data_IF_082275253974
#
_entry.id   IF_082275253974
#
_cell.length_a   1.000
_cell.length_b   1.000
_cell.length_c   1.000
_cell.angle_alpha   90.00
_cell.angle_beta   90.00
_cell.angle_gamma   90.00
#
_symmetry.space_group_name_H-M   'P 1'
#
loop_
_entity.id
_entity.type
_entity.pdbx_description
1 polymer ?
#
# COMPACT_ATOMS: atom_id res chain seq x y z
N UNK A 1 -18.24 8.05 -5.96
CA UNK A 1 -18.69 6.90 -4.58
C UNK A 1 -17.24 5.80 -4.35
N UNK A 2 -17.19 5.82 -2.91
CA UNK A 2 -16.10 5.28 -2.50
C UNK A 2 -16.33 3.92 -1.75
N UNK A 3 -15.81 2.79 -1.87
CA UNK A 3 -15.60 1.96 -1.08
C UNK A 3 -14.39 1.33 0.27
N UNK A 4 -15.52 0.45 0.91
CA UNK A 4 -14.82 -0.19 1.95
C UNK A 4 -14.09 -0.98 1.41
N UNK A 5 -12.83 -1.28 1.35
CA UNK A 5 -12.28 -2.77 1.10
C UNK A 5 -12.20 -3.65 1.82
N UNK A 6 -12.66 -3.48 3.29
CA UNK A 6 -12.48 -4.64 4.16
C UNK A 6 -13.95 -5.50 4.22
N UNK A 7 -15.55 -4.90 3.41
CA UNK A 7 -16.54 -4.71 3.84
C UNK A 7 -17.36 -4.71 2.43
N UNK A 8 -16.52 -4.34 0.80
CA UNK A 8 -17.07 -3.54 -0.12
C UNK A 8 -18.55 -2.72 -0.29
N UNK A 9 -18.52 -1.93 0.97
CA UNK A 9 -19.81 -1.37 0.87
C UNK A 9 -19.57 -0.16 0.56
N UNK A 10 -20.23 0.45 -0.40
CA UNK A 10 -20.42 1.95 -1.10
C UNK A 10 -20.62 2.71 -0.12
N UNK A 11 -19.95 4.24 -0.19
CA UNK A 11 -19.88 5.22 0.26
C UNK A 11 -20.22 6.78 -0.63
N UNK A 12 -20.67 7.44 -0.55
CA UNK A 12 -20.80 8.66 -1.46
C UNK A 12 -19.73 9.81 -1.23
N UNK A 13 -18.84 9.48 0.13
CA UNK A 13 -18.21 10.80 0.28
C UNK A 13 -17.31 9.75 1.18
N UNK A 14 -15.80 10.22 1.03
CA UNK A 14 -14.73 9.71 1.70
C UNK A 14 -14.87 10.16 3.71
N UNK A 15 -15.74 10.84 3.95
CA UNK A 15 -16.24 10.95 5.24
C UNK A 15 -17.07 9.95 5.77
N UNK A 16 -17.94 9.67 4.59
CA UNK A 16 -19.24 8.67 5.17
C UNK A 16 -18.13 6.62 5.33
N UNK A 17 -17.07 7.10 4.18
CA UNK A 17 -16.08 5.66 4.42
C UNK A 17 -15.51 5.44 5.78
N UNK A 18 -14.83 6.84 5.87
CA UNK A 18 -14.10 7.11 7.12
C UNK A 18 -14.95 6.86 8.56
N UNK A 19 -15.92 7.29 8.67
CA UNK A 19 -17.09 6.95 9.75
C UNK A 19 -17.62 5.54 10.02
N UNK A 20 -17.13 4.83 8.57
CA UNK A 20 -17.82 3.47 8.70
C UNK A 20 -16.97 2.11 8.95
N UNK A 21 -15.14 2.57 8.72
CA UNK A 21 -14.22 2.18 9.30
C UNK A 21 -13.99 2.38 10.17
N UNK A 22 -14.21 3.37 11.34
CA UNK A 22 -14.24 3.37 12.93
C UNK A 22 -15.40 2.72 13.19
N UNK A 23 -16.47 2.77 12.66
CA UNK A 23 -17.82 1.90 13.51
C UNK A 23 -17.61 0.71 13.04
N UNK A 24 -17.49 0.02 12.27
CA UNK A 24 -17.65 -1.10 11.38
C UNK A 24 -15.62 -2.03 11.92
N UNK A 25 -14.96 -1.51 11.39
CA UNK A 25 -13.81 -2.13 11.47
C UNK A 25 -12.66 -2.36 12.39
N UNK A 26 -13.34 -0.77 13.56
CA UNK A 26 -12.37 -0.24 14.46
C UNK A 26 -11.11 -0.11 13.98
N UNK A 27 -11.37 0.54 12.76
CA UNK A 27 -10.10 1.14 11.51
C UNK A 27 -9.83 3.11 12.64
N UNK A 28 -9.34 2.86 13.72
CA UNK A 28 -8.79 4.29 14.14
C UNK A 28 -7.50 4.95 13.72
N UNK A 29 -6.47 4.20 13.85
CA UNK A 29 -5.11 4.79 13.31
C UNK A 29 -5.09 4.97 11.81
N UNK A 30 -4.39 6.69 11.94
CA UNK A 30 -4.17 7.08 10.76
C UNK A 30 -3.01 6.31 9.51
N UNK A 31 -2.41 5.28 9.77
CA UNK A 31 -1.72 4.91 9.24
C UNK A 31 -2.37 3.50 8.72
N UNK A 32 -2.82 2.96 9.18
CA UNK A 32 -4.18 2.15 8.66
C UNK A 32 -5.03 2.56 7.36
N UNK A 33 -5.35 3.58 7.60
CA UNK A 33 -6.28 4.75 6.67
C UNK A 33 -5.76 4.82 5.53
N UNK A 34 -4.51 5.49 5.71
CA UNK A 34 -3.71 5.25 4.69
C UNK A 34 -3.41 4.60 3.71
N UNK A 35 -2.94 3.25 4.48
CA UNK A 35 -2.38 1.79 3.94
C UNK A 35 -3.90 1.30 3.32
N UNK A 36 -4.97 1.52 3.54
CA UNK A 36 -6.08 1.46 2.81
C UNK A 36 -6.46 2.23 1.70
N UNK A 37 -6.00 3.54 1.51
CA UNK A 37 -6.28 4.50 0.96
C UNK A 37 -5.09 4.28 -0.80
N UNK A 38 -3.77 3.97 0.34
CA UNK A 38 -3.21 3.26 -1.73
C UNK A 38 -3.60 2.29 -2.07
N UNK A 39 -3.95 1.00 -1.25
CA UNK A 39 -4.56 0.17 -1.95
C UNK A 39 -5.64 -0.16 -2.60
N UNK A 40 -6.46 0.93 -2.81
CA UNK A 40 -7.61 0.94 -3.07
C UNK A 40 -7.34 2.19 -4.68
N UNK A 41 -6.69 3.05 -4.14
CA UNK A 41 -6.18 4.23 -5.00
C UNK A 41 -4.65 3.83 -6.20
N UNK A 42 -4.25 3.82 -5.37
CA UNK A 42 -2.81 3.64 -5.81
C UNK A 42 -1.69 2.55 -6.55
N UNK A 43 -2.22 1.83 -6.01
CA UNK A 43 -2.10 0.54 -6.58
C UNK A 43 -2.77 -0.18 -7.72
N UNK A 44 -4.14 0.41 -7.73
CA UNK A 44 -4.35 -0.03 -9.34
C UNK A 44 -4.01 0.94 -10.67
N UNK A 45 -3.46 2.05 -10.12
CA UNK A 45 -2.71 3.04 -11.13
C UNK A 45 -1.56 2.33 -11.47
N UNK A 46 -0.74 1.93 -10.67
CA UNK A 46 0.89 1.44 -10.86
C UNK A 46 0.20 -0.16 -11.56
N UNK A 47 -0.80 -0.73 -11.51
CA UNK A 47 -1.03 -1.63 -12.57
C UNK A 47 -0.94 -1.66 -13.85
N UNK A 48 -2.68 -0.53 -13.87
CA UNK A 48 -2.95 0.28 -15.54
C UNK A 48 -1.76 0.66 -15.97
N UNK A 49 0.06 0.82 -15.28
CA UNK A 49 0.79 1.57 -15.69
C UNK A 49 0.55 3.28 -16.05
N UNK A 50 -0.91 3.45 -15.62
CA UNK A 50 -0.87 5.24 -15.13
C UNK A 50 0.44 6.06 -14.85
N UNK A 51 1.42 5.66 -14.99
CA UNK A 51 2.03 6.51 -14.29
C UNK A 51 2.25 8.07 -13.78
N UNK A 52 1.97 9.11 -14.80
CA UNK A 52 1.64 10.38 -14.38
C UNK A 52 0.60 10.38 -13.74
N UNK A 53 -0.63 9.80 -12.97
CA UNK A 53 -1.49 9.91 -12.08
C UNK A 53 -0.96 8.94 -11.07
N UNK A 54 -0.41 7.63 -10.94
CA UNK A 54 0.51 7.30 -9.49
C UNK A 54 1.24 8.53 -9.10
N UNK A 55 2.33 9.04 -10.20
CA UNK A 55 3.44 9.81 -9.40
C UNK A 55 2.50 11.63 -8.65
N UNK A 56 1.50 11.65 -9.69
CA UNK A 56 0.79 13.01 -9.06
C UNK A 56 0.03 12.77 -7.78
N UNK A 57 -0.53 11.56 -7.34
CA UNK A 57 -1.49 11.00 -6.60
C UNK A 57 0.25 11.00 -5.08
N UNK A 58 1.29 10.36 -5.52
CA UNK A 58 2.77 10.37 -4.77
C UNK A 58 2.45 11.33 -4.34
N UNK A 59 3.07 12.50 -5.08
CA UNK A 59 3.02 14.02 -4.67
C UNK A 59 2.02 14.59 -3.93
N UNK A 60 0.80 14.49 -4.00
CA UNK A 60 -0.35 14.52 -3.21
C UNK A 60 -0.07 14.29 -2.04
N UNK A 61 0.18 12.90 -1.97
CA UNK A 61 0.17 12.04 -0.52
C UNK A 61 1.71 12.26 0.25
N UNK A 62 3.12 12.53 -0.38
CA UNK A 62 4.31 13.51 0.28
C UNK A 62 3.72 15.02 0.70
N UNK A 63 2.87 15.69 0.07
CA UNK A 63 2.61 17.12 0.55
C UNK A 63 1.26 17.02 1.47
N UNK A 64 1.00 16.17 1.86
CA UNK A 64 -0.35 16.15 3.13
C UNK A 64 0.37 15.37 4.03
N UNK A 65 1.35 14.50 3.97
CA UNK A 65 1.52 13.59 5.22
C UNK A 65 3.05 13.31 5.02
N UNK A 66 4.00 14.21 4.87
CA UNK A 66 5.29 14.10 5.52
C UNK A 66 5.98 14.32 6.44
N UNK A 67 5.39 14.10 7.45
CA UNK A 67 5.77 14.70 8.70
C UNK A 67 6.47 13.82 9.80
N UNK A 68 6.16 12.43 9.41
CA UNK A 68 6.63 11.65 10.25
C UNK A 68 7.69 10.53 9.74
N UNK A 69 8.44 9.60 10.51
CA UNK A 69 9.56 8.95 9.84
C UNK A 69 9.16 7.47 9.38
N UNK A 70 7.64 6.98 10.12
CA UNK A 70 6.38 5.95 9.10
C UNK A 70 6.01 5.80 8.00
N UNK A 71 5.42 8.02 7.99
CA UNK A 71 5.09 8.44 6.59
C UNK A 71 6.20 8.29 5.29
N UNK A 72 7.13 8.78 5.49
CA UNK A 72 8.54 8.41 5.17
C UNK A 72 8.86 7.23 4.83
N UNK A 73 9.07 6.63 5.61
CA UNK A 73 9.28 5.23 5.14
C UNK A 73 8.00 4.07 3.92
N UNK A 74 6.91 4.40 4.36
CA UNK A 74 5.60 3.92 3.59
C UNK A 74 6.27 4.71 1.98
N UNK A 75 5.94 6.14 2.04
CA UNK A 75 6.12 6.55 1.08
C UNK A 75 7.32 6.89 0.09
N UNK A 76 9.01 6.79 0.51
CA UNK A 76 9.62 5.98 -0.34
C UNK A 76 9.99 4.30 -0.90
N UNK A 77 8.93 3.54 -0.29
CA UNK A 77 8.94 2.29 -0.87
C UNK A 77 7.62 2.50 -2.07
N UNK A 78 7.22 2.87 -2.23
CA UNK A 78 5.56 3.52 -3.15
C UNK A 78 6.82 4.05 -4.48
N UNK A 79 7.62 5.03 -3.83
CA UNK A 79 7.82 5.42 -5.15
C UNK A 79 9.44 4.66 -5.79
N UNK A 80 10.04 3.73 -4.78
CA UNK A 80 10.57 3.01 -5.24
C UNK A 80 9.76 2.21 -6.35
N UNK A 81 9.13 1.33 -5.57
CA UNK A 81 8.31 0.43 -7.24
C UNK A 81 7.71 1.46 -7.92
N UNK A 82 6.99 2.69 -7.96
CA UNK A 82 7.60 3.75 -9.37
C UNK A 82 8.42 3.36 -10.02
N UNK A 83 9.67 3.91 -9.23
CA UNK A 83 11.11 3.84 -10.22
C UNK A 83 11.29 2.53 -10.65
N UNK A 84 11.24 1.51 -10.17
CA UNK A 84 11.31 -0.33 -10.15
C UNK A 84 10.56 -0.46 -11.73
N UNK A 85 9.02 -0.28 -11.44
CA UNK A 85 8.41 -0.51 -12.51
C UNK A 85 8.34 0.10 -14.02
N UNK A 86 9.18 0.93 -13.73
CA UNK A 86 9.42 2.25 -14.88
C UNK A 86 10.45 1.92 -15.66
N UNK A 87 11.68 1.97 -15.22
CA UNK A 87 12.68 1.24 -15.52
C UNK A 87 13.05 -0.37 -16.13
N UNK A 88 12.94 -0.43 -17.15
CA UNK A 88 13.76 -1.63 -17.39
C UNK A 88 15.00 -2.20 -17.58
N UNK A 89 15.52 -1.59 -16.11
CA UNK A 89 16.96 -2.22 -15.93
C UNK A 89 17.45 -3.56 -15.97
N UNK A 90 18.67 -3.63 -16.12
CA UNK A 90 19.71 -4.89 -16.64
C UNK A 90 19.02 -5.83 -14.89
N UNK A 91 18.96 -5.40 -14.22
CA UNK A 91 19.23 -6.73 -13.42
C UNK A 91 17.16 -6.47 -12.57
N UNK A 92 16.49 -7.14 -12.66
CA UNK A 92 14.81 -7.41 -12.56
C UNK A 92 14.89 -7.08 -11.51
N UNK A 93 14.03 -5.96 -11.54
CA UNK A 93 13.45 -5.77 -9.71
C UNK A 93 12.31 -6.59 -9.12
N UNK A 94 12.59 -6.57 -7.59
CA UNK A 94 11.93 -7.73 -6.95
C UNK A 94 10.42 -7.76 -6.56
N UNK A 95 9.39 -6.54 -7.37
CA UNK A 95 8.34 -6.41 -7.78
C UNK A 95 7.47 -7.01 -8.96
N UNK A 96 8.57 -7.17 -10.02
CA UNK A 96 8.41 -8.05 -10.99
C UNK A 96 8.48 -9.55 -10.56
N UNK A 97 9.37 -10.10 -9.80
CA UNK A 97 9.36 -11.92 -8.98
C UNK A 97 8.07 -11.84 -8.47
N UNK A 98 7.12 -10.62 -7.57
CA UNK A 98 6.01 -10.85 -6.80
C UNK A 98 5.16 -11.03 -8.00
N UNK A 99 5.27 -10.74 -9.18
CA UNK A 99 3.88 -10.76 -10.00
C UNK A 99 3.93 -11.87 -10.61
N UNK A 100 4.89 -12.69 -10.80
CA UNK A 100 5.25 -14.26 -10.95
C UNK A 100 4.49 -15.22 -10.04
N UNK A 101 4.50 -15.09 -9.15
CA UNK A 101 4.21 -15.73 -7.48
C UNK A 101 2.56 -16.14 -7.90
N UNK A 102 2.45 -17.09 -7.24
CA UNK A 102 0.73 -17.61 -7.29
C UNK A 102 0.61 -17.38 -5.84
N UNK A 103 -0.71 -17.32 -5.53
CA UNK A 103 -1.33 -17.14 -4.38
C UNK A 103 -0.98 -17.66 -2.68
N UNK A 104 -0.43 -18.78 -2.89
CA UNK A 104 0.59 -19.40 -1.75
C UNK A 104 1.96 -18.70 -1.46
N UNK A 105 2.63 -18.35 -2.84
CA UNK A 105 3.84 -17.51 -2.61
C UNK A 105 3.33 -16.65 -2.28
N UNK A 106 2.53 -15.58 -2.97
CA UNK A 106 2.03 -13.85 -2.53
C UNK A 106 1.99 -14.28 -0.74
N UNK A 107 1.14 -14.98 -0.37
CA UNK A 107 0.65 -15.37 1.24
C UNK A 107 2.21 -15.51 1.81
N UNK A 108 2.81 -16.35 1.71
CA UNK A 108 4.61 -16.53 2.23
C UNK A 108 5.53 -15.45 2.27
N UNK A 109 4.97 -14.42 1.60
CA UNK A 109 5.62 -13.19 1.26
C UNK A 109 5.04 -12.51 2.30
N UNK A 110 3.61 -11.90 1.98
CA UNK A 110 3.11 -11.26 2.94
C UNK A 110 2.90 -11.70 4.56
N UNK A 111 3.75 -12.80 4.83
CA UNK A 111 3.35 -13.41 6.43
C UNK A 111 4.89 -12.81 6.83
N UNK A 112 6.12 -12.96 5.99
CA UNK A 112 6.98 -12.36 5.77
C UNK A 112 7.34 -10.65 6.33
N UNK A 113 6.77 -10.11 5.69
CA UNK A 113 6.79 -8.54 5.60
C UNK A 113 6.07 -8.25 7.23
N UNK A 114 4.59 -8.96 7.05
CA UNK A 114 3.96 -9.14 8.53
C UNK A 114 4.58 -9.36 9.74
N UNK A 115 5.53 -10.26 9.86
CA UNK A 115 6.49 -10.50 10.66
C UNK A 115 7.59 -9.35 11.36
N UNK A 116 8.43 -8.94 10.32
CA UNK A 116 9.33 -7.90 10.11
C UNK A 116 8.85 -6.34 10.50
N UNK A 117 7.56 -6.18 10.19
CA UNK A 117 6.68 -5.26 10.83
C UNK A 117 6.20 -5.15 12.16
N UNK A 118 5.80 -6.79 13.02
CA UNK A 118 5.80 -6.91 13.98
C UNK A 118 7.22 -6.37 14.69
N UNK A 119 8.20 -6.89 14.55
CA UNK A 119 9.16 -7.04 14.87
C UNK A 119 10.29 -5.37 14.87
N UNK A 120 10.08 -4.71 13.72
CA UNK A 120 10.85 -3.44 14.03
C UNK A 120 9.57 -2.36 14.23
N UNK A 121 8.39 -2.23 14.47
CA UNK A 121 7.36 -1.33 14.71
C UNK A 121 7.82 -0.72 16.04
N UNK A 122 8.31 -1.01 16.83
CA UNK A 122 9.13 -0.49 18.67
C UNK A 122 9.97 0.07 18.58
N UNK A 123 11.01 -0.02 16.94
CA UNK A 123 12.03 0.22 17.27
C UNK A 123 12.39 1.22 16.21
N UNK A 124 11.81 0.64 15.33
CA UNK A 124 11.92 1.71 13.36
C UNK A 124 11.43 1.34 13.03
N UNK A 125 10.28 2.86 13.07
CA UNK A 125 8.67 3.29 12.75
C UNK A 125 9.48 3.69 10.85
N UNK A 126 10.02 3.92 11.02
CA UNK A 126 10.40 3.62 9.38
C UNK A 126 10.47 2.63 8.39
N UNK A 127 11.46 1.72 9.15
CA UNK A 127 11.55 -0.05 8.41
C UNK A 127 10.43 -0.30 8.37
N UNK A 128 9.66 -0.21 9.55
CA UNK A 128 8.11 -0.95 9.53
C UNK A 128 6.88 -0.51 8.79
N UNK A 129 6.91 0.60 8.34
CA UNK A 129 6.42 1.85 7.24
C UNK A 129 7.05 1.43 5.65
N UNK A 130 8.07 1.01 5.58
CA UNK A 130 8.63 0.28 4.14
C UNK A 130 8.22 -0.77 4.06
N UNK A 131 8.39 -1.78 5.23
CA UNK A 131 7.99 -3.03 4.40
C UNK A 131 6.16 -3.40 4.59
N UNK A 132 5.58 -2.57 4.84
CA UNK A 132 3.98 -2.34 5.54
C UNK A 132 3.67 -1.81 4.00
N UNK A 133 4.01 -0.97 2.79
CA UNK A 133 3.82 -1.07 1.68
C UNK A 133 4.16 -2.15 0.76
N UNK A 134 4.85 -2.52 1.14
CA UNK A 134 4.88 -4.49 0.56
C UNK A 134 4.05 -5.35 0.69
N UNK A 135 3.22 -5.36 1.88
CA UNK A 135 2.65 -5.94 2.81
C UNK A 135 1.30 -5.85 1.96
N UNK A 136 1.30 -4.52 1.67
CA UNK A 136 -0.18 -4.01 1.47
C UNK A 136 -0.33 -4.00 -0.28
N UNK A 137 0.83 -4.14 -0.88
CA UNK A 137 1.25 -4.41 -2.92
C UNK A 137 0.46 -6.07 -2.64
N UNK A 138 1.34 -7.10 -1.86
CA UNK A 138 1.03 -7.99 -1.50
C UNK A 138 -0.65 -9.09 -1.61
N UNK A 139 -1.13 -8.45 -0.58
CA UNK A 139 -2.59 -8.32 -0.44
C UNK A 139 -3.23 -7.53 -1.40
N UNK A 140 -2.95 -6.74 -1.92
CA UNK A 140 -3.46 -6.05 -3.52
C UNK A 140 -3.27 -6.67 -4.44
N UNK A 141 -2.02 -7.78 -4.22
CA UNK A 141 -2.06 -8.84 -5.45
C UNK A 141 -2.72 -10.18 -5.62
N UNK A 142 -3.30 -10.48 -4.26
CA UNK A 142 -3.56 -11.76 -3.78
C UNK A 142 -5.11 -11.43 -4.43
N UNK A 143 -5.86 -10.16 -4.19
CA UNK A 143 -6.93 -9.72 -3.82
C UNK A 143 -7.87 -8.97 -5.37
N UNK A 144 -7.38 -8.67 -5.88
CA UNK A 144 -6.89 -8.16 -7.40
C UNK A 144 -7.14 -9.10 -8.56
N UNK A 145 -6.32 -10.01 -8.43
CA UNK A 145 -6.06 -11.45 -9.48
C UNK A 145 -7.41 -12.49 -9.34
N UNK A 146 -8.44 -12.36 -8.98
CA UNK A 146 -9.41 -12.85 -8.45
C UNK A 146 -10.39 -12.68 -9.93
#
# INVERSE_FOLDING_TARGET
MVNCLLCEKRFETQRGLFSHLIRVHDVRDQKQRFSLYVIGDFFPLIEKRSWTKAEELLQEMKKENSSTDWMLGYLLALEGMVSALKEGGSIEPYIFSLKRCNYQQLQEEQNGFSEFNKLLAPKKDFDAAYFQAWNDLTYYMMNSKI
#
